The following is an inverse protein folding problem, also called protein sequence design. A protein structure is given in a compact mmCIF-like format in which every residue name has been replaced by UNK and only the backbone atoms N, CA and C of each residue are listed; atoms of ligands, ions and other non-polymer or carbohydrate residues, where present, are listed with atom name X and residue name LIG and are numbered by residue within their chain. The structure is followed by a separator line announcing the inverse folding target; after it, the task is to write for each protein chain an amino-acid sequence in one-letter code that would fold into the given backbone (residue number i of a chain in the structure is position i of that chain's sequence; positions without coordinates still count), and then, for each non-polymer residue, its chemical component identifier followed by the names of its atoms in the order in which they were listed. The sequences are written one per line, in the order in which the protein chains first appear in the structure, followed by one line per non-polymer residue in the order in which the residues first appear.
data_IF_816353362524
#
_entry.id   IF_816353362524
#
_cell.length_a   1.000
_cell.length_b   1.000
_cell.length_c   1.000
_cell.angle_alpha   90.00
_cell.angle_beta   90.00
_cell.angle_gamma   90.00
#
_symmetry.space_group_name_H-M   'P 1'
#
loop_
_entity.id
_entity.type
_entity.pdbx_description
1 polymer ?
#
# COMPACT_ATOMS: atom_id res chain seq x y z
N UNK A 1 47.62 10.55 -18.20
CA UNK A 1 46.91 10.15 -16.94
C UNK A 1 45.75 10.09 -17.14
N UNK A 2 45.09 9.22 -16.52
CA UNK A 2 43.30 9.18 -16.40
C UNK A 2 42.65 9.63 -15.32
N UNK A 3 41.71 10.71 -15.53
CA UNK A 3 41.18 11.74 -14.16
C UNK A 3 40.23 10.71 -13.55
N UNK A 4 40.02 10.03 -12.12
CA UNK A 4 39.60 8.89 -11.84
C UNK A 4 38.44 9.05 -11.62
N UNK A 5 37.81 7.87 -11.92
CA UNK A 5 35.89 7.95 -11.99
C UNK A 5 35.19 8.82 -10.98
N UNK A 6 34.55 9.33 -10.90
CA UNK A 6 33.67 10.17 -9.76
C UNK A 6 32.56 9.07 -9.55
N UNK A 7 33.22 8.57 -8.40
CA UNK A 7 32.28 8.12 -7.90
C UNK A 7 30.36 8.32 -7.22
N UNK A 8 29.34 7.64 -8.55
CA UNK A 8 28.11 8.46 -8.55
C UNK A 8 27.91 8.11 -6.93
N UNK A 9 27.68 8.94 -6.49
CA UNK A 9 26.65 8.79 -5.24
C UNK A 9 25.17 7.78 -5.06
N UNK A 10 25.11 6.97 -4.07
CA UNK A 10 23.93 6.47 -4.41
C UNK A 10 22.89 7.32 -4.22
N UNK A 11 21.91 7.16 -5.08
CA UNK A 11 20.37 7.73 -4.94
C UNK A 11 19.43 6.88 -3.80
N UNK A 12 19.32 7.58 -2.75
CA UNK A 12 18.47 7.24 -1.93
C UNK A 12 17.32 6.01 -2.44
N UNK A 13 17.07 4.84 -1.93
CA UNK A 13 16.00 3.98 -2.82
C UNK A 13 15.32 3.41 -1.47
N UNK A 14 13.78 3.14 -1.74
CA UNK A 14 13.04 2.09 -0.38
C UNK A 14 12.43 1.56 -1.94
N UNK A 15 11.96 0.25 -1.03
CA UNK A 15 11.23 -0.98 -1.45
C UNK A 15 10.29 -1.78 -0.33
N UNK A 16 8.80 -1.94 -0.52
CA UNK A 16 8.65 -2.55 -0.10
C UNK A 16 7.29 -3.15 -0.19
N UNK A 17 6.32 -3.68 0.84
CA UNK A 17 4.83 -4.64 0.35
C UNK A 17 4.36 -3.90 1.36
N UNK A 18 2.52 -3.78 0.95
CA UNK A 18 2.00 -4.06 2.32
C UNK A 18 1.49 -5.12 2.29
N UNK A 19 0.73 -6.46 2.90
CA UNK A 19 0.16 -7.21 3.28
C UNK A 19 -1.10 -7.10 4.38
N UNK A 20 -1.67 -7.04 3.91
CA UNK A 20 -3.38 -6.80 4.77
C UNK A 20 -4.20 -8.06 4.69
N UNK A 21 -4.64 -8.21 5.83
CA UNK A 21 -5.38 -9.60 6.20
C UNK A 21 -6.45 -9.03 7.05
N UNK A 22 -7.47 -9.08 6.49
CA UNK A 22 -8.86 -9.20 7.45
C UNK A 22 -9.82 -10.23 7.91
N UNK A 23 -10.13 -10.42 8.81
CA UNK A 23 -11.37 -11.46 9.42
C UNK A 23 -12.49 -10.68 9.51
N UNK A 24 -14.19 -10.67 10.48
CA UNK A 24 -15.25 -10.30 10.00
C UNK A 24 -14.96 -8.89 10.89
N UNK A 25 -13.93 -9.11 12.02
CA UNK A 25 -13.44 -8.69 12.97
C UNK A 25 -11.94 -7.11 13.39
N UNK A 26 -11.22 -8.15 12.97
CA UNK A 26 -9.74 -7.37 13.13
C UNK A 26 -9.40 -7.40 11.22
N UNK A 27 -8.40 -6.60 11.50
CA UNK A 27 -7.26 -6.14 10.24
C UNK A 27 -6.12 -5.85 10.92
N UNK A 28 -5.15 -7.44 9.96
CA UNK A 28 -3.36 -7.00 10.26
C UNK A 28 -2.81 -6.64 8.82
N UNK A 29 -2.24 -5.68 9.12
CA UNK A 29 -1.22 -5.35 7.45
C UNK A 29 0.22 -5.18 8.20
N UNK A 30 0.75 -5.61 7.15
CA UNK A 30 2.16 -6.11 7.58
C UNK A 30 2.98 -5.48 6.49
N UNK A 31 3.96 -4.55 6.78
CA UNK A 31 4.71 -3.86 5.60
C UNK A 31 6.31 -4.33 5.95
N UNK A 32 6.77 -5.45 5.54
CA UNK A 32 8.27 -5.41 4.95
C UNK A 32 8.85 -4.47 4.43
N UNK A 33 9.92 -3.36 4.72
CA UNK A 33 10.20 -2.66 3.97
C UNK A 33 11.79 -2.96 3.62
N UNK A 34 12.84 -2.19 2.91
CA UNK A 34 14.26 -2.40 2.79
C UNK A 34 14.81 -0.80 1.99
N UNK A 35 15.66 -0.03 2.59
CA UNK A 35 16.22 1.00 2.52
C UNK A 35 17.56 1.32 2.11
N UNK A 36 17.71 1.85 1.10
CA UNK A 36 18.81 2.52 1.04
C UNK A 36 19.29 4.02 1.20
N UNK A 37 19.79 4.72 2.56
CA UNK A 37 20.02 6.65 2.30
C UNK A 37 20.81 6.70 0.90
N UNK A 38 21.23 8.25 0.82
CA UNK A 38 21.75 8.76 0.36
C UNK A 38 23.61 8.96 0.20
N UNK A 39 23.91 8.10 1.62
CA UNK A 39 24.71 7.65 1.88
C UNK A 39 25.30 6.44 1.76
N UNK A 40 24.64 5.57 1.04
CA UNK A 40 24.83 3.96 0.94
C UNK A 40 24.50 3.18 2.18
N UNK A 41 24.11 3.57 3.41
CA UNK A 41 23.73 2.47 4.42
C UNK A 41 22.29 2.17 4.10
N UNK A 42 22.44 0.46 3.91
CA UNK A 42 21.22 -0.13 3.89
C UNK A 42 20.32 -0.07 5.75
N UNK A 43 19.05 -0.09 5.33
CA UNK A 43 18.44 -0.46 6.46
C UNK A 43 17.51 -1.16 6.30
N UNK A 44 16.32 -2.32 7.14
CA UNK A 44 15.19 -2.73 6.81
C UNK A 44 14.62 -2.68 7.95
N UNK A 45 13.06 -2.74 7.87
CA UNK A 45 12.03 -2.62 8.93
C UNK A 45 10.84 -3.44 8.61
N UNK A 46 9.71 -3.95 9.82
CA UNK A 46 8.67 -4.30 9.56
C UNK A 46 7.68 -3.35 10.20
N UNK A 47 7.08 -2.73 9.61
CA UNK A 47 5.64 -2.23 10.47
C UNK A 47 4.46 -2.83 10.69
N UNK A 48 3.75 -3.44 11.64
CA UNK A 48 2.40 -4.14 12.14
C UNK A 48 1.45 -3.22 12.71
N UNK A 49 0.45 -3.16 11.71
CA UNK A 49 -0.72 -2.19 12.16
C UNK A 49 -1.56 -3.45 12.23
N UNK A 50 -2.19 -3.23 13.51
CA UNK A 50 -3.67 -3.27 14.20
C UNK A 50 -4.62 -2.53 13.99
N UNK A 51 -6.33 -3.00 13.50
CA UNK A 51 -7.27 -1.97 14.25
C UNK A 51 -7.00 -0.93 14.87
N UNK A 52 -5.57 -0.54 16.02
CA UNK A 52 -5.67 0.26 16.77
C UNK A 52 -4.20 0.23 17.09
N UNK A 53 -3.29 -0.54 16.92
CA UNK A 53 -2.10 -0.88 17.14
C UNK A 53 -1.17 -0.44 16.28
N UNK A 54 -0.19 0.24 16.31
CA UNK A 54 0.83 -0.10 15.23
C UNK A 54 2.16 -0.17 16.05
N UNK A 55 3.20 -1.35 15.68
CA UNK A 55 4.48 -1.57 15.55
C UNK A 55 5.35 -1.10 15.03
N UNK A 56 6.83 -0.82 15.11
CA UNK A 56 7.62 -0.67 14.13
C UNK A 56 9.33 -1.58 14.51
N UNK A 57 9.41 -2.67 13.67
CA UNK A 57 10.60 -3.28 13.95
C UNK A 57 11.70 -2.61 13.28
N UNK A 58 12.88 -2.41 13.44
CA UNK A 58 14.13 -2.28 13.14
C UNK A 58 15.03 -3.93 12.85
N UNK A 59 15.42 -3.74 11.55
CA UNK A 59 15.80 -4.96 11.28
C UNK A 59 18.48 -4.58 11.33
N UNK A 60 18.65 -5.37 11.66
CA UNK A 60 20.10 -4.94 11.77
C UNK A 60 20.49 -4.90 9.70
N UNK A 61 21.78 -4.23 9.26
CA UNK A 61 21.72 -3.84 8.21
C UNK A 61 22.25 -5.19 7.21
N UNK A 62 22.68 -6.24 8.33
CA UNK A 62 22.91 -7.52 7.78
C UNK A 62 21.85 -8.38 7.41
N UNK A 63 20.21 -8.34 8.06
CA UNK A 63 19.14 -8.27 7.00
C UNK A 63 19.28 -8.13 5.89
N UNK A 64 19.29 -7.20 4.94
CA UNK A 64 19.52 -6.74 3.65
C UNK A 64 20.56 -7.55 2.74
N UNK A 65 19.75 -9.07 2.48
CA UNK A 65 20.75 -9.88 1.91
C UNK A 65 20.09 -9.43 0.36
N UNK A 66 20.67 -9.97 -0.51
CA UNK A 66 20.68 -9.72 -2.29
C UNK A 66 19.13 -10.31 -2.53
N UNK A 67 18.51 -11.01 -2.03
CA UNK A 67 16.97 -11.36 -2.56
C UNK A 67 15.81 -10.69 -2.48
N UNK A 68 16.11 -9.65 -2.22
CA UNK A 68 15.27 -7.93 -1.97
C UNK A 68 14.42 -7.45 -2.65
N UNK A 69 14.98 -8.34 -3.94
CA UNK A 69 14.34 -7.45 -4.97
C UNK A 69 13.05 -7.60 -5.74
N UNK A 70 12.27 -9.12 -4.97
CA UNK A 70 11.13 -9.30 -5.30
C UNK A 70 10.73 -10.35 -4.16
N UNK A 71 9.49 -10.50 -4.48
CA UNK A 71 8.70 -12.11 -3.61
C UNK A 71 9.82 -13.24 -3.88
N UNK A 72 9.75 -14.14 -2.74
CA UNK A 72 9.94 -14.08 -1.58
C UNK A 72 10.72 -13.31 -0.84
N UNK A 73 10.45 -12.58 0.09
CA UNK A 73 11.30 -11.73 0.99
C UNK A 73 11.93 -12.07 2.70
N UNK A 74 13.13 -12.22 3.22
CA UNK A 74 13.33 -12.24 4.38
C UNK A 74 13.72 -11.27 5.30
N UNK A 75 13.26 -11.33 6.65
CA UNK A 75 13.49 -10.40 7.55
C UNK A 75 14.05 -10.73 8.47
N UNK A 76 15.28 -10.78 9.02
CA UNK A 76 15.57 -11.82 9.88
C UNK A 76 14.91 -13.31 9.95
N UNK A 77 13.99 -14.02 10.60
CA UNK A 77 13.19 -14.83 10.95
C UNK A 77 11.98 -15.14 10.32
N UNK A 78 11.94 -13.56 9.48
CA UNK A 78 10.36 -13.74 8.57
C UNK A 78 10.55 -13.91 7.08
N UNK A 79 9.68 -14.37 6.83
CA UNK A 79 9.34 -14.80 5.23
C UNK A 79 7.95 -14.24 4.59
N UNK A 80 8.05 -13.34 3.73
CA UNK A 80 6.78 -13.36 3.32
C UNK A 80 6.72 -13.49 2.19
N UNK A 81 5.59 -14.09 1.31
CA UNK A 81 5.41 -14.71 -0.07
C UNK A 81 3.95 -14.10 -0.53
N UNK A 82 4.29 -14.95 -2.03
CA UNK A 82 2.64 -14.82 -2.34
C UNK A 82 2.04 -16.12 -2.13
N UNK A 83 2.49 -16.84 -1.16
CA UNK A 83 1.77 -18.22 -0.60
C UNK A 83 1.64 -17.73 0.62
N UNK A 84 2.08 -17.16 1.20
CA UNK A 84 1.54 -16.84 2.46
C UNK A 84 3.01 -16.23 3.36
N UNK A 85 3.16 -16.10 4.55
CA UNK A 85 4.15 -15.53 5.63
C UNK A 85 4.69 -16.59 6.90
N UNK A 86 5.64 -16.44 7.41
CA UNK A 86 5.84 -17.06 8.57
C UNK A 86 6.61 -16.43 8.98
N UNK A 87 6.61 -15.56 10.35
CA UNK A 87 7.04 -14.78 11.16
C UNK A 87 7.29 -15.16 12.34
N UNK A 88 8.30 -14.60 13.01
CA UNK A 88 8.95 -15.19 14.23
C UNK A 88 9.64 -13.39 14.69
N UNK A 89 9.37 -12.24 15.47
CA UNK A 89 9.78 -11.28 15.96
C UNK A 89 9.90 -11.57 17.02
N UNK A 90 10.58 -11.25 18.17
CA UNK A 90 10.51 -10.75 19.36
C UNK A 90 11.57 -9.39 19.73
N UNK A 91 11.69 -8.77 20.09
CA UNK A 91 12.04 -7.23 20.53
C UNK A 91 11.10 -6.85 21.59
N UNK A 92 11.27 -5.77 22.54
CA UNK A 92 11.47 -5.11 23.59
C UNK A 92 9.79 -4.57 23.70
N UNK A 93 9.21 -4.14 22.37
CA UNK A 93 8.25 -3.79 22.04
C UNK A 93 6.90 -4.28 21.13
N UNK A 94 7.57 -5.21 20.58
CA UNK A 94 6.91 -6.33 19.49
C UNK A 94 7.33 -7.81 19.60
N UNK A 95 6.53 -8.60 20.04
CA UNK A 95 6.70 -10.26 19.71
C UNK A 95 5.36 -10.08 19.13
N UNK A 96 6.28 -10.97 17.72
CA UNK A 96 4.91 -11.39 16.93
C UNK A 96 5.39 -12.71 16.27
N UNK A 97 4.80 -13.50 16.12
CA UNK A 97 4.54 -15.04 16.18
C UNK A 97 3.17 -15.61 15.13
N UNK A 98 3.67 -16.22 14.14
CA UNK A 98 2.52 -17.30 13.72
C UNK A 98 2.83 -17.52 11.83
N UNK A 99 1.85 -18.02 11.26
CA UNK A 99 1.59 -18.18 9.99
C UNK A 99 0.35 -18.15 9.70
N UNK A 100 0.53 -17.42 7.97
CA UNK A 100 -0.58 -17.54 7.32
C UNK A 100 -0.41 -18.26 5.92
N UNK A 101 -1.30 -18.40 5.22
CA UNK A 101 -1.13 -19.16 3.93
C UNK A 101 -1.98 -18.79 3.21
N UNK A 102 -1.64 -18.19 1.72
CA UNK A 102 -2.81 -17.60 0.92
C UNK A 102 -3.14 -18.41 0.15
N UNK A 103 -4.41 -18.42 0.14
CA UNK A 103 -4.94 -19.42 -1.48
C UNK A 103 -4.55 -18.53 -2.68
N UNK A 104 -5.16 -18.87 -3.89
CA UNK A 104 -4.55 -18.33 -5.17
C UNK A 104 -4.55 -16.98 -4.97
N UNK A 105 -3.78 -15.94 -5.84
CA UNK A 105 -3.66 -14.46 -5.70
C UNK A 105 -4.35 -14.33 -6.85
N UNK A 106 -5.56 -13.40 -7.02
CA UNK A 106 -6.00 -12.54 -7.98
C UNK A 106 -5.46 -11.64 -8.76
N UNK A 107 -4.38 -11.27 -9.13
CA UNK A 107 -3.21 -10.60 -10.11
C UNK A 107 -4.12 -9.73 -10.82
N UNK A 108 -4.06 -8.50 -10.99
CA UNK A 108 -4.75 -7.17 -12.02
C UNK A 108 -4.28 -7.74 -13.33
N UNK A 109 -5.50 -7.68 -14.25
CA UNK A 109 -4.92 -7.68 -16.02
C UNK A 109 -4.02 -7.69 -16.41
N UNK A 110 -3.57 -6.36 -15.64
CA UNK A 110 -2.18 -5.83 -16.35
C UNK A 110 -1.64 -5.16 -15.56
N UNK A 111 -0.55 -4.50 -15.22
CA UNK A 111 0.46 -3.57 -14.24
C UNK A 111 -1.15 -2.25 -14.18
N UNK A 112 -0.50 -2.31 -12.56
CA UNK A 112 -1.45 -1.12 -11.81
C UNK A 112 -1.68 0.32 -12.37
N UNK A 113 -0.05 0.40 -12.71
CA UNK A 113 0.52 1.61 -13.24
C UNK A 113 0.54 2.34 -14.63
N UNK A 114 0.24 0.52 -15.76
CA UNK A 114 -0.01 0.68 -17.07
C UNK A 114 1.34 1.85 -17.77
N UNK A 115 0.99 3.12 -18.60
CA UNK A 115 1.92 3.87 -18.98
C UNK A 115 2.94 4.52 -18.25
N UNK A 116 2.10 4.64 -16.71
CA UNK A 116 3.31 5.59 -16.05
C UNK A 116 4.52 4.54 -15.55
N UNK A 117 4.79 3.32 -15.81
CA UNK A 117 5.32 2.44 -15.27
C UNK A 117 6.91 3.22 -15.56
N UNK A 118 6.79 3.32 -17.17
CA UNK A 118 7.65 3.32 -18.50
C UNK A 118 7.93 5.59 -17.83
N UNK A 119 7.71 6.00 -17.32
CA UNK A 119 7.79 7.46 -17.20
C UNK A 119 8.71 7.60 -16.32
N UNK A 120 10.07 8.89 -16.96
CA UNK A 120 11.20 8.94 -16.18
C UNK A 120 11.39 9.65 -14.89
N UNK A 121 11.84 9.36 -13.73
CA UNK A 121 11.75 11.04 -12.72
C UNK A 121 10.56 10.29 -11.56
N UNK A 122 9.88 9.01 -12.21
CA UNK A 122 8.72 8.61 -11.25
C UNK A 122 9.18 8.04 -10.04
N UNK A 123 8.92 9.25 -8.71
CA UNK A 123 9.63 9.24 -7.20
C UNK A 123 9.09 7.98 -6.19
N UNK A 124 7.69 7.18 -6.97
CA UNK A 124 7.44 6.10 -6.29
C UNK A 124 6.49 5.21 -7.94
N UNK A 125 7.21 3.91 -7.27
CA UNK A 125 6.49 3.17 -8.24
C UNK A 125 5.74 2.24 -7.89
N UNK A 126 4.54 2.10 -7.93
CA UNK A 126 3.26 1.51 -7.16
C UNK A 126 3.30 -0.24 -7.93
N UNK A 127 2.79 -1.23 -7.01
CA UNK A 127 2.47 -2.55 -8.05
C UNK A 127 1.59 -2.98 -7.07
N UNK A 128 0.68 -3.43 -7.57
CA UNK A 128 -0.71 -4.60 -7.55
C UNK A 128 -0.55 -6.30 -7.68
N UNK A 129 -0.22 -6.89 -6.50
CA UNK A 129 0.06 -8.57 -6.96
C UNK A 129 -1.27 -9.08 -6.80
N UNK A 130 -1.76 -8.61 -5.76
CA UNK A 130 -3.55 -9.41 -6.02
C UNK A 130 -4.32 -8.74 -5.32
N UNK A 131 -5.29 -8.38 -6.24
CA UNK A 131 -6.54 -8.06 -6.12
C UNK A 131 -7.89 -8.29 -4.78
N UNK A 132 -7.18 -9.67 -5.02
CA UNK A 132 -8.05 -10.45 -3.44
C UNK A 132 -7.18 -12.00 -3.56
N UNK A 133 -7.45 -12.06 -2.30
CA UNK A 133 -6.72 -13.78 -1.94
C UNK A 133 -7.75 -14.06 -0.40
N UNK A 134 -7.90 -15.44 -0.55
CA UNK A 134 -8.44 -16.05 0.73
C UNK A 134 -6.97 -16.12 1.32
N UNK A 135 -6.98 -15.81 3.10
CA UNK A 135 -6.04 -16.10 4.27
C UNK A 135 -6.26 -17.19 5.02
N UNK A 136 -5.56 -17.73 5.63
CA UNK A 136 -6.25 -19.28 6.56
C UNK A 136 -4.50 -19.22 7.52
N UNK A 137 -4.76 -19.45 9.05
CA UNK A 137 -4.09 -19.54 9.88
C UNK A 137 -4.21 -18.20 11.23
N UNK A 138 -2.82 -18.24 11.91
CA UNK A 138 -2.82 -17.06 13.12
C UNK A 138 -1.70 -16.46 12.96
N UNK A 139 -2.03 -15.25 13.68
CA UNK A 139 -0.93 -14.42 14.19
C UNK A 139 -1.25 -14.29 15.86
N UNK A 140 -0.29 -14.26 16.18
CA UNK A 140 0.18 -13.77 18.16
C UNK A 140 0.73 -12.67 17.91
N UNK A 141 -0.21 -11.55 18.17
CA UNK A 141 1.07 -10.28 18.43
C UNK A 141 0.64 -9.66 19.65
N UNK A 142 1.77 -9.51 20.86
CA UNK A 142 2.09 -9.57 21.70
C UNK A 142 0.69 -9.78 23.03
N UNK A 143 0.84 -11.20 22.51
CA UNK A 143 -0.11 -12.26 23.24
C UNK A 143 -1.58 -11.92 22.71
N UNK A 144 -1.97 -11.51 21.46
CA UNK A 144 -3.35 -11.25 21.74
C UNK A 144 -3.19 -12.29 19.81
N UNK A 145 -4.47 -13.23 20.16
CA UNK A 145 -4.28 -13.95 19.02
C UNK A 145 -5.04 -12.56 17.66
N UNK A 146 -4.79 -13.33 16.84
CA UNK A 146 -5.89 -12.87 15.55
C UNK A 146 -5.29 -14.40 14.36
N UNK A 147 -7.04 -14.57 14.33
CA UNK A 147 -7.09 -16.16 13.86
C UNK A 147 -8.11 -15.80 12.52
N UNK A 148 -7.70 -16.16 10.91
CA UNK A 148 -7.83 -16.08 9.75
C UNK A 148 -8.46 -17.47 9.58
N UNK A 149 -9.78 -17.38 9.26
CA UNK A 149 -10.64 -18.62 8.38
C UNK A 149 -11.26 -18.53 7.01
N UNK A 150 -10.78 -18.97 6.47
CA UNK A 150 -11.61 -17.92 5.18
C UNK A 150 -11.01 -16.31 5.07
N UNK A 151 -10.20 -15.80 5.44
CA UNK A 151 -10.21 -14.35 5.86
C UNK A 151 -10.16 -13.96 4.24
N UNK A 152 -9.94 -12.61 4.38
CA UNK A 152 -8.96 -11.89 3.28
C UNK A 152 -8.28 -11.45 3.12
N UNK A 153 -7.45 -11.64 2.23
CA UNK A 153 -6.29 -11.05 1.85
C UNK A 153 -5.81 -9.77 0.55
N UNK A 154 -5.19 -9.06 0.86
CA UNK A 154 -4.63 -7.89 -0.09
C UNK A 154 -3.33 -7.95 -0.35
N UNK A 155 -2.63 -7.50 -1.85
CA UNK A 155 -1.43 -7.39 -1.43
C UNK A 155 -0.49 -6.50 -2.41
N UNK A 156 -0.10 -5.54 -2.52
CA UNK A 156 0.38 -4.62 -3.40
C UNK A 156 2.09 -3.83 -2.85
N UNK A 157 2.63 -3.41 -3.47
CA UNK A 157 3.94 -2.65 -3.31
C UNK A 157 4.90 -1.77 -3.71
N UNK A 158 5.25 -0.56 -3.40
CA UNK A 158 5.78 0.26 -3.48
C UNK A 158 7.33 0.02 -3.88
N UNK A 159 7.70 0.75 -4.61
CA UNK A 159 9.47 1.09 -4.86
C UNK A 159 9.79 2.81 -5.45
N UNK A 160 10.97 3.50 -4.75
CA UNK A 160 11.46 4.45 -5.38
C UNK A 160 12.19 5.24 -4.81
N UNK A 161 12.66 6.73 -4.55
CA UNK A 161 13.26 7.41 -4.19
C UNK A 161 12.50 8.14 -2.52
N UNK A 162 11.10 8.60 -3.26
CA UNK A 162 10.07 8.69 -2.22
C UNK A 162 8.43 8.78 -2.58
N UNK A 163 7.83 9.15 -1.50
CA UNK A 163 6.30 9.17 -2.04
C UNK A 163 6.16 10.52 -2.61
N UNK A 164 4.88 10.50 -3.10
CA UNK A 164 4.71 11.56 -4.01
C UNK A 164 4.40 12.92 -2.90
N UNK A 165 4.57 13.96 -3.40
CA UNK A 165 4.11 15.18 -2.64
C UNK A 165 3.19 15.59 -1.91
N UNK A 166 2.12 15.14 -2.97
CA UNK A 166 0.43 14.79 -2.42
C UNK A 166 0.13 13.69 -3.15
N UNK A 167 -0.58 12.86 -1.89
CA UNK A 167 -1.70 11.57 -2.49
C UNK A 167 -2.45 11.73 -1.40
N UNK A 168 -3.23 10.49 -1.91
CA UNK A 168 -4.50 10.06 -1.09
C UNK A 168 -4.71 8.41 -1.94
N UNK A 169 -4.58 7.45 -0.40
CA UNK A 169 -4.82 6.14 -1.07
C UNK A 169 -5.87 5.38 -0.18
N UNK A 170 -6.45 4.22 -0.44
CA UNK A 170 -7.35 3.65 -0.13
C UNK A 170 -7.48 2.47 -0.57
N UNK A 171 -7.90 1.59 0.34
CA UNK A 171 -8.04 0.00 -0.13
C UNK A 171 -9.46 -0.30 0.85
N UNK A 172 -10.37 -1.51 0.53
CA UNK A 172 -10.99 -1.98 1.11
C UNK A 172 -11.58 -3.36 0.98
N UNK A 173 -11.85 -4.27 1.01
CA UNK A 173 -12.71 -5.59 1.03
C UNK A 173 -13.55 -5.74 1.32
N UNK A 174 -14.40 -6.39 0.82
CA UNK A 174 -15.95 -7.08 1.94
C UNK A 174 -16.41 -8.07 0.70
N UNK A 175 -16.63 -9.20 1.47
CA UNK A 175 -16.91 -10.50 0.92
C UNK A 175 -15.56 -10.96 -0.08
N UNK A 176 -15.95 -11.42 -1.22
CA UNK A 176 -15.15 -11.87 -2.35
C UNK A 176 -14.53 -10.88 -3.24
N UNK A 177 -14.82 -9.50 -2.60
CA UNK A 177 -15.23 -7.82 -4.07
C UNK A 177 -13.75 -6.96 -2.97
N UNK A 178 -13.15 -6.45 -3.87
CA UNK A 178 -12.28 -5.29 -3.42
C UNK A 178 -12.13 -3.95 -4.30
N UNK A 179 -12.10 -3.07 -3.79
CA UNK A 179 -11.73 -1.47 -4.16
C UNK A 179 -10.25 -0.92 -3.87
N UNK A 180 -9.81 -0.33 -4.78
CA UNK A 180 -8.43 0.15 -4.15
C UNK A 180 -8.62 1.38 -5.39
N UNK A 181 -7.87 2.44 -4.45
CA UNK A 181 -7.92 4.00 -5.25
C UNK A 181 -6.46 4.47 -4.90
N UNK A 182 -5.69 5.27 -5.32
CA UNK A 182 -4.91 5.86 -5.52
C UNK A 182 -4.86 7.25 -6.43
N UNK A 183 -4.72 8.20 -6.07
CA UNK A 183 -4.77 9.36 -6.63
C UNK A 183 -3.41 10.19 -5.84
N UNK A 184 -2.42 10.76 -6.46
CA UNK A 184 -1.22 11.16 -6.73
C UNK A 184 -0.83 12.95 -7.72
N UNK A 185 0.19 13.73 -7.09
CA UNK A 185 0.99 14.86 -7.66
C UNK A 185 1.68 13.79 -8.56
N UNK A 186 1.68 13.64 -10.02
CA UNK A 186 2.52 12.64 -10.85
C UNK A 186 3.78 13.74 -11.79
N UNK A 187 4.72 13.60 -11.73
CA UNK A 187 5.91 13.98 -12.39
C UNK A 187 5.76 13.94 -13.76
N UNK A 188 5.76 14.93 -15.12
CA UNK A 188 5.92 15.04 -16.31
C UNK A 188 7.02 15.57 -16.74
N UNK A 189 7.94 15.40 -17.23
CA UNK A 189 8.95 16.17 -17.88
C UNK A 189 9.13 17.81 -17.80
N UNK A 190 9.41 17.75 -16.55
CA UNK A 190 9.25 19.07 -15.95
C UNK A 190 8.15 19.61 -15.22
N UNK A 191 6.99 19.06 -15.28
CA UNK A 191 5.55 19.51 -15.07
C UNK A 191 5.08 18.60 -13.99
N UNK A 192 4.11 18.95 -13.32
CA UNK A 192 3.16 18.36 -12.12
C UNK A 192 1.78 17.91 -12.89
N UNK A 193 0.96 16.59 -12.60
CA UNK A 193 -0.49 16.97 -13.15
C UNK A 193 -0.61 15.50 -11.54
N UNK A 194 -1.98 16.54 -11.68
CA UNK A 194 -2.47 14.86 -10.75
C UNK A 194 -3.49 13.96 -11.32
N UNK A 195 -2.93 12.63 -10.98
CA UNK A 195 -3.20 11.41 -11.40
C UNK A 195 -3.79 10.09 -10.96
N UNK A 196 -4.92 9.63 -11.06
CA UNK A 196 -5.30 8.36 -10.24
C UNK A 196 -5.03 7.20 -10.82
N UNK A 197 -4.67 5.93 -10.14
CA UNK A 197 -4.86 4.47 -10.25
C UNK A 197 -5.76 3.84 -9.59
N UNK A 198 -6.02 2.15 -10.22
CA UNK A 198 -6.84 2.00 -8.56
C UNK A 198 -8.10 0.86 -9.37
N UNK A 199 -8.39 0.05 -8.45
CA UNK A 199 -9.63 -0.92 -9.55
C UNK A 199 -10.90 -0.95 -8.37
N UNK A 200 -12.15 -1.82 -9.01
CA UNK A 200 -13.13 -2.18 -8.65
C UNK A 200 -12.95 -3.68 -8.92
N UNK A 201 -12.65 -4.44 -7.82
CA UNK A 201 -13.08 -5.78 -8.47
C UNK A 201 -14.27 -6.87 -7.75
N UNK A 202 -15.13 -7.16 -8.71
CA UNK A 202 -16.56 -7.13 -8.27
C UNK A 202 -17.49 -8.29 -8.89
N UNK A 203 -17.97 -9.36 -8.10
CA UNK A 203 -17.99 -10.66 -8.87
C UNK A 203 -17.33 -11.18 -9.89
N UNK A 204 -15.44 -11.56 -9.62
CA UNK A 204 -14.90 -12.18 -10.38
C UNK A 204 -14.00 -11.45 -11.37
N UNK A 205 -14.71 -10.05 -11.60
CA UNK A 205 -13.98 -9.05 -12.30
C UNK A 205 -13.41 -7.66 -11.50
N UNK A 206 -12.73 -7.23 -12.96
CA UNK A 206 -11.77 -6.24 -12.43
C UNK A 206 -12.27 -5.16 -13.48
N UNK A 207 -12.56 -3.98 -12.75
CA UNK A 207 -13.12 -2.78 -13.22
C UNK A 207 -11.83 -1.71 -13.16
N UNK A 208 -11.05 -1.65 -14.17
CA UNK A 208 -9.85 -0.47 -13.65
C UNK A 208 -10.28 1.07 -13.94
N UNK A 209 -9.37 1.67 -12.93
CA UNK A 209 -9.92 3.32 -13.04
C UNK A 209 -8.37 3.46 -12.98
N UNK A 210 -8.55 4.25 -14.17
CA UNK A 210 -7.28 4.82 -14.54
C UNK A 210 -6.92 6.39 -15.17
N UNK A 211 -6.48 7.34 -14.83
CA UNK A 211 -6.00 8.63 -15.55
C UNK A 211 -5.83 8.66 -17.16
N UNK A 212 -4.88 7.08 -17.51
CA UNK A 212 -4.61 6.44 -18.42
C UNK A 212 -5.71 5.72 -19.26
N UNK A 213 -6.77 5.42 -18.56
CA UNK A 213 -8.05 4.77 -19.45
C UNK A 213 -9.24 5.45 -19.04
N UNK A 214 -8.89 7.15 -19.17
CA UNK A 214 -9.81 8.31 -18.58
C UNK A 214 -10.50 8.80 -17.79
N UNK A 215 -9.98 8.09 -16.59
CA UNK A 215 -10.69 8.61 -15.50
C UNK A 215 -10.16 9.78 -15.14
N UNK A 216 -11.41 10.64 -14.98
CA UNK A 216 -11.01 12.22 -14.61
C UNK A 216 -11.86 12.26 -13.11
N UNK A 217 -10.61 13.03 -11.95
CA UNK A 217 -11.10 13.17 -10.92
C UNK A 217 -12.09 14.46 -10.69
N UNK A 218 -12.78 14.75 -10.33
CA UNK A 218 -14.15 15.97 -10.34
C UNK A 218 -14.05 16.40 -8.63
N UNK A 219 -13.51 15.97 -7.70
CA UNK A 219 -13.74 16.11 -6.72
C UNK A 219 -12.25 15.36 -5.80
N UNK A 220 -11.34 16.51 -5.61
CA UNK A 220 -10.38 15.52 -3.87
C UNK A 220 -9.99 16.47 -3.16
N UNK A 221 -10.15 16.11 -1.95
CA UNK A 221 -9.94 16.54 -0.52
C UNK A 221 -9.14 15.51 0.26
N UNK A 222 -8.83 15.60 1.32
CA UNK A 222 -8.28 15.23 2.54
C UNK A 222 -8.76 13.65 2.84
N UNK A 223 -10.47 13.85 2.82
CA UNK A 223 -11.00 12.58 3.10
C UNK A 223 -12.26 12.41 2.07
N UNK A 224 -11.87 12.88 0.93
CA UNK A 224 -13.21 12.60 -0.25
C UNK A 224 -12.51 12.81 -1.06
N UNK A 225 -13.22 11.93 -2.40
CA UNK A 225 -13.01 11.66 -3.68
C UNK A 225 -13.82 11.42 -4.27
N UNK A 226 -14.34 12.20 -5.90
CA UNK A 226 -15.18 12.25 -6.29
C UNK A 226 -14.45 12.01 -8.13
N UNK A 227 -14.55 10.94 -8.45
CA UNK A 227 -14.24 10.26 -9.98
C UNK A 227 -15.31 10.48 -11.10
N UNK A 228 -14.87 10.10 -12.22
CA UNK A 228 -15.50 10.02 -13.35
C UNK A 228 -14.74 8.85 -14.55
N UNK A 229 -14.90 7.76 -14.96
CA UNK A 229 -14.40 7.41 -16.45
C UNK A 229 -15.23 6.76 -17.15
N UNK A 230 -15.95 7.17 -18.22
CA UNK A 230 -16.80 6.96 -19.13
C UNK A 230 -18.48 6.93 -18.04
N UNK A 231 -18.88 6.04 -18.04
CA UNK A 231 -19.97 5.72 -17.51
C UNK A 231 -19.97 5.00 -15.79
N UNK A 232 -18.59 4.93 -15.43
CA UNK A 232 -18.32 4.44 -13.84
C UNK A 232 -18.13 5.81 -13.44
N UNK A 233 -18.86 5.97 -12.51
CA UNK A 233 -18.60 7.34 -11.03
C UNK A 233 -18.56 6.53 -10.02
N UNK A 234 -17.58 7.06 -9.17
CA UNK A 234 -17.07 6.39 -7.89
C UNK A 234 -16.85 7.60 -6.93
N UNK A 235 -17.50 7.27 -5.55
CA UNK A 235 -17.26 8.25 -4.41
C UNK A 235 -16.91 7.45 -3.33
N UNK A 236 -15.55 7.96 -2.54
CA UNK A 236 -14.89 7.59 -1.28
C UNK A 236 -15.13 8.86 -0.64
N UNK A 237 -15.39 8.29 0.95
CA UNK A 237 -15.91 9.21 1.62
C UNK A 237 -14.99 8.86 3.38
N UNK A 238 -13.90 9.36 4.00
CA UNK A 238 -13.60 9.11 5.11
C UNK A 238 -14.66 9.51 6.25
N UNK A 239 -15.30 8.75 6.65
CA UNK A 239 -16.27 8.44 7.81
C UNK A 239 -15.52 8.95 9.18
N UNK A 240 -14.74 8.41 9.12
CA UNK A 240 -14.11 7.97 10.47
C UNK A 240 -12.58 7.71 10.31
N UNK A 241 -12.09 8.39 10.82
CA UNK A 241 -10.42 8.50 11.17
C UNK A 241 -9.99 7.60 12.05
N UNK A 242 -9.02 6.75 12.35
CA UNK A 242 -8.13 6.10 13.57
C UNK A 242 -6.87 6.37 12.87
N UNK A 243 -6.45 7.61 12.30
CA UNK A 243 -4.83 7.48 12.25
C UNK A 243 -4.20 7.08 13.25
N UNK A 244 -3.25 6.54 12.80
CA UNK A 244 -1.87 6.05 13.68
C UNK A 244 -1.16 6.57 13.01
N UNK A 245 0.52 7.11 13.86
CA UNK A 245 1.42 7.68 13.11
C UNK A 245 2.28 6.69 12.39
N UNK A 246 2.35 6.29 11.52
CA UNK A 246 3.11 5.38 10.34
C UNK A 246 4.43 6.22 10.16
N UNK A 247 6.18 5.67 9.86
CA UNK A 247 6.87 6.25 9.33
C UNK A 247 6.81 5.65 7.52
N UNK A 248 7.31 7.14 6.90
CA UNK A 248 7.20 6.73 5.45
C UNK A 248 8.85 7.21 4.49
N UNK A 249 9.20 6.38 3.71
CA UNK A 249 10.04 7.26 3.06
C UNK A 249 10.15 8.58 2.55
N UNK A 250 11.62 9.01 2.72
CA UNK A 250 11.76 10.67 2.31
C UNK A 250 12.90 10.75 2.19
N UNK A 251 13.61 10.96 0.58
CA UNK A 251 14.85 10.26 0.26
C UNK A 251 15.85 9.21 0.73
N UNK A 252 14.84 8.31 0.71
CA UNK A 252 15.46 7.05 0.84
C UNK A 252 15.72 6.43 2.51
N UNK A 253 15.40 7.36 3.31
CA UNK A 253 15.06 7.27 4.63
C UNK A 253 13.81 7.38 5.36
N UNK A 254 13.28 6.90 6.22
CA UNK A 254 12.16 6.64 7.10
C UNK A 254 11.88 7.81 7.73
N UNK A 255 12.11 9.16 7.02
CA UNK A 255 12.19 10.41 7.88
C UNK A 255 11.04 11.35 8.34
N UNK A 256 9.77 10.76 7.40
CA UNK A 256 8.70 11.33 7.26
C UNK A 256 7.26 10.10 8.09
N UNK A 257 6.53 11.59 9.20
CA UNK A 257 5.55 10.93 9.73
C UNK A 257 4.38 11.07 9.14
N UNK A 258 3.73 9.97 8.39
CA UNK A 258 2.21 9.56 7.79
C UNK A 258 1.39 9.37 8.71
N UNK A 259 0.11 9.75 8.25
CA UNK A 259 -1.26 9.06 9.02
C UNK A 259 -1.92 8.53 8.08
N UNK A 260 -1.73 7.15 8.84
CA UNK A 260 -2.44 6.12 7.39
C UNK A 260 -3.74 4.98 9.07
N UNK A 261 -4.90 4.85 8.37
CA UNK A 261 -5.59 3.88 9.24
C UNK A 261 -5.31 2.65 8.42
N UNK A 262 -4.81 1.51 9.06
CA UNK A 262 -5.17 -0.08 8.54
C UNK A 262 -6.36 -0.62 8.56
N UNK A 263 -7.61 0.05 9.38
CA UNK A 263 -8.99 0.05 9.35
C UNK A 263 -9.70 1.20 10.28
N UNK A 264 -10.39 1.87 9.26
CA UNK A 264 -11.07 2.98 9.70
C UNK A 264 -12.59 3.07 9.06
N UNK A 265 -13.54 4.10 9.24
CA UNK A 265 -15.02 4.06 8.55
C UNK A 265 -14.93 4.75 7.07
N UNK A 266 -15.38 4.08 5.89
CA UNK A 266 -15.08 5.06 4.71
C UNK A 266 -16.65 4.36 4.19
N UNK A 267 -17.53 5.19 3.95
CA UNK A 267 -18.38 5.32 2.70
C UNK A 267 -17.55 4.91 1.14
N UNK A 268 -18.04 3.91 0.04
CA UNK A 268 -17.63 3.49 -0.93
C UNK A 268 -19.64 3.41 -1.78
N UNK A 269 -19.61 4.61 -2.58
CA UNK A 269 -20.61 4.88 -3.41
C UNK A 269 -19.75 4.62 -5.19
N UNK A 270 -20.01 3.17 -5.71
CA UNK A 270 -20.02 3.36 -6.92
C UNK A 270 -20.70 2.86 -7.97
N UNK A 271 -20.82 3.41 -9.07
CA UNK A 271 -22.09 2.71 -10.28
C UNK A 271 -21.26 2.64 -11.50
N UNK A 272 -21.74 2.05 -12.31
CA UNK A 272 -21.37 1.77 -13.54
C UNK A 272 -22.92 1.27 -14.97
N UNK A 273 -23.31 2.75 -15.29
CA UNK A 273 -24.33 2.75 -16.25
C UNK A 273 -25.29 1.79 -15.72
N UNK A 274 -26.10 0.72 -16.36
CA UNK A 274 -26.53 -0.62 -15.97
C UNK A 274 -26.32 -1.58 -15.28
N UNK A 275 -25.02 -1.45 -15.27
CA UNK A 275 -24.47 -2.75 -14.69
C UNK A 275 -24.11 -3.21 -13.43
N UNK A 276 -23.83 -2.20 -12.50
CA UNK A 276 -23.77 -2.15 -10.82
C UNK A 276 -24.08 -1.15 -10.01
N UNK A 277 -24.62 -0.89 -9.19
CA UNK A 277 -24.43 -0.24 -8.23
C UNK A 277 -24.15 -0.85 -6.23
N UNK A 278 -23.49 -0.04 -6.04
CA UNK A 278 -22.82 -0.41 -4.76
C UNK A 278 -22.78 1.19 -3.92
N UNK A 279 -22.89 0.56 -3.01
CA UNK A 279 -23.14 1.53 -1.40
C UNK A 279 -23.31 1.44 -0.42
N UNK A 280 -22.00 0.94 0.13
CA UNK A 280 -21.76 0.64 1.80
C UNK A 280 -20.81 1.56 2.22
N UNK A 281 -21.25 0.72 3.44
CA UNK A 281 -20.05 1.70 4.47
C UNK A 281 -19.49 0.45 5.41
N UNK A 282 -17.71 0.87 5.25
CA UNK A 282 -16.78 -0.28 5.61
C UNK A 282 -15.96 0.32 6.91
N UNK A 283 -16.02 -0.28 8.20
CA UNK A 283 -15.17 -0.41 9.23
C UNK A 283 -13.65 -0.76 9.43
N UNK A 284 -13.31 -1.74 8.37
CA UNK A 284 -12.01 -2.35 8.02
C UNK A 284 -11.63 -1.21 6.77
N UNK A 285 -12.11 -0.27 6.19
CA UNK A 285 -10.91 0.31 5.11
C UNK A 285 -9.57 0.94 5.65
N UNK A 286 -8.69 0.64 4.69
CA UNK A 286 -7.40 1.54 4.56
C UNK A 286 -7.98 2.55 4.09
N UNK A 287 -6.93 3.77 4.75
CA UNK A 287 -7.37 4.98 4.01
C UNK A 287 -5.88 5.81 4.53
N UNK A 288 -5.18 6.27 3.67
CA UNK A 288 -4.12 7.27 3.87
C UNK A 288 -4.23 8.75 3.22
N UNK A 289 -4.05 9.85 3.55
CA UNK A 289 -3.72 11.23 3.06
C UNK A 289 -2.71 12.08 3.44
N UNK A 290 -2.30 12.67 2.86
CA UNK A 290 -1.40 13.63 2.77
C UNK A 290 -1.96 15.05 2.27
N UNK A 291 -3.39 15.02 1.52
CA UNK A 291 -3.72 15.91 0.49
C UNK A 291 -4.04 16.99 1.39
N UNK A 292 -3.48 17.84 1.50
CA UNK A 292 -3.85 19.36 1.86
C UNK A 292 -4.15 20.21 1.15
N UNK A 293 -5.08 21.20 0.82
CA UNK A 293 -6.14 22.06 -0.10
C UNK A 293 -5.22 23.42 -0.10
N UNK A 294 -4.26 23.67 -1.00
CA UNK A 294 -3.37 24.86 -1.06
C UNK A 294 -4.43 26.23 -0.27
N UNK A 295 -3.71 26.52 1.09
CA UNK A 295 -4.28 27.78 1.48
C UNK A 295 -4.11 28.57 -0.02
N UNK A 296 -5.54 29.65 -0.26
CA UNK A 296 -5.85 30.35 -1.19
C UNK A 296 -4.58 31.84 -0.84
N UNK A 297 -3.91 31.27 -1.93
CA UNK A 297 -2.98 33.21 -2.06
C UNK A 297 -3.53 34.49 -1.57
#
# INVERSE_FOLDING_TARGET
MKAAGGFQKPHGYFKGWYFKQQNGTDTVALIPAFHTDDCGNCSASLQVITNDRVFHVDFPPQAHEASQKELPVRLGKCLFSEQGMGLDVQTQDCILRGVLWFGPLTPPACDIMGPFCCLPMMECRHSVFSLFHQVDGSLSINGREYVFENGTGYLEGDRGVSFPRRYLWTHCAWGRNSIMLSAADVPWGGMCFTGCTGFVYLNGKEYRIATYCGARLLYLSEDTILLRQGDLQLKIQLLKSRAQPLRAPQNGGMTRLIHESAACTVRYTCSKGSRFRIDFVSDQASFESNWEERAAP
#
